data_IF_349857373806
#
_entry.id   IF_349857373806
#
_cell.length_a   1.000
_cell.length_b   1.000
_cell.length_c   1.000
_cell.angle_alpha   90.00
_cell.angle_beta   90.00
_cell.angle_gamma   90.00
#
_symmetry.space_group_name_H-M   'P 1'
#
loop_
_entity.id
_entity.type
_entity.pdbx_description
1 polymer ?
#
# COMPACT_ATOMS: atom_id res chain seq x y z
N UNK A 1 16.45 72.18 -68.90
CA UNK A 1 15.14 70.99 -68.58
C UNK A 1 15.24 69.38 -69.23
N UNK A 2 16.09 68.92 -68.27
CA UNK A 2 16.15 67.65 -68.55
C UNK A 2 15.01 66.44 -67.53
N UNK A 3 13.89 66.10 -67.92
CA UNK A 3 13.69 64.88 -67.10
C UNK A 3 14.30 64.03 -66.75
N UNK A 4 14.46 63.68 -65.76
CA UNK A 4 14.83 61.98 -64.74
C UNK A 4 13.32 61.40 -65.18
N UNK A 5 14.07 60.06 -66.24
CA UNK A 5 13.29 58.51 -66.25
C UNK A 5 13.34 58.15 -64.61
N UNK A 6 11.77 57.67 -64.35
CA UNK A 6 11.92 56.63 -63.32
C UNK A 6 12.42 55.17 -63.55
N UNK A 7 13.25 55.26 -62.86
CA UNK A 7 13.64 53.24 -62.94
C UNK A 7 12.66 52.83 -62.01
N UNK A 8 12.08 51.50 -62.83
CA UNK A 8 11.39 50.91 -62.26
C UNK A 8 12.32 49.71 -61.76
N UNK A 9 12.15 49.52 -60.04
CA UNK A 9 12.64 48.58 -59.51
C UNK A 9 12.52 46.90 -59.81
N UNK A 10 13.25 46.03 -60.23
CA UNK A 10 13.17 44.39 -60.62
C UNK A 10 12.20 43.82 -59.14
N UNK A 11 11.35 43.30 -59.42
CA UNK A 11 10.47 42.78 -58.51
C UNK A 11 11.24 41.54 -57.53
N UNK A 12 11.36 41.44 -56.30
CA UNK A 12 11.76 40.79 -55.68
C UNK A 12 11.88 39.39 -55.60
N UNK A 13 12.87 38.61 -55.41
CA UNK A 13 12.98 37.22 -55.66
C UNK A 13 11.97 36.43 -54.72
N UNK A 14 10.91 35.66 -55.26
CA UNK A 14 9.72 35.04 -54.31
C UNK A 14 10.71 33.58 -53.71
N UNK A 15 10.60 34.20 -52.18
CA UNK A 15 11.43 32.61 -51.26
C UNK A 15 10.60 31.49 -51.49
N UNK A 16 10.80 30.81 -51.83
CA UNK A 16 10.31 29.18 -51.61
C UNK A 16 10.50 28.60 -50.49
N UNK A 17 9.39 28.62 -49.45
CA UNK A 17 9.02 28.17 -48.55
C UNK A 17 9.46 26.54 -48.52
N UNK A 18 10.28 25.81 -48.11
CA UNK A 18 10.26 24.52 -48.06
C UNK A 18 9.26 23.60 -47.43
N UNK A 19 8.24 23.32 -48.18
CA UNK A 19 7.17 22.36 -47.76
C UNK A 19 7.63 21.28 -46.21
N UNK A 20 6.75 22.02 -45.64
CA UNK A 20 6.92 21.18 -44.13
C UNK A 20 6.42 19.80 -44.50
N UNK A 21 7.24 18.86 -44.74
CA UNK A 21 7.14 17.53 -44.66
C UNK A 21 5.90 17.25 -42.92
N UNK A 22 4.69 17.23 -43.32
CA UNK A 22 4.18 16.57 -42.23
C UNK A 22 4.45 15.16 -42.02
N UNK A 23 5.31 15.33 -40.30
CA UNK A 23 5.48 13.43 -40.57
C UNK A 23 4.85 12.68 -40.27
N UNK A 24 4.48 11.36 -41.32
CA UNK A 24 3.09 10.74 -41.43
C UNK A 24 2.79 9.64 -39.42
N UNK A 25 1.52 9.69 -39.24
CA UNK A 25 1.05 9.91 -38.18
C UNK A 25 2.24 8.49 -37.45
N UNK A 26 2.92 8.65 -36.48
CA UNK A 26 3.43 7.38 -35.76
C UNK A 26 2.45 6.26 -35.79
N UNK A 27 2.68 5.18 -36.50
CA UNK A 27 1.92 4.13 -35.96
C UNK A 27 1.68 3.65 -34.26
N UNK A 28 0.61 3.24 -33.90
CA UNK A 28 0.17 2.88 -32.63
C UNK A 28 1.47 1.84 -31.95
N UNK A 29 2.48 2.47 -31.01
CA UNK A 29 3.31 1.81 -30.71
C UNK A 29 3.01 0.73 -29.85
N UNK A 30 3.32 -0.44 -29.71
CA UNK A 30 2.31 -1.59 -28.43
C UNK A 30 3.31 -1.12 -27.41
N UNK A 31 2.10 -1.44 -26.26
CA UNK A 31 2.34 -1.10 -24.80
C UNK A 31 3.98 -1.60 -24.23
N UNK A 32 4.40 -2.84 -24.82
CA UNK A 32 5.83 -3.44 -24.62
C UNK A 32 6.82 -2.27 -25.18
N UNK A 33 6.36 -2.07 -26.45
CA UNK A 33 7.64 -1.32 -27.13
C UNK A 33 7.48 0.31 -26.47
N UNK A 34 6.52 0.51 -25.74
CA UNK A 34 6.38 2.14 -25.42
C UNK A 34 6.76 2.06 -23.84
N UNK A 35 7.24 1.14 -22.98
CA UNK A 35 7.31 0.42 -22.13
C UNK A 35 9.05 0.22 -22.02
N UNK A 36 9.49 -0.67 -23.25
CA UNK A 36 10.96 -0.51 -23.32
C UNK A 36 11.77 0.69 -23.11
N UNK A 37 10.68 1.67 -24.43
CA UNK A 37 11.57 2.70 -24.49
C UNK A 37 11.43 3.82 -23.60
N UNK A 38 10.94 4.10 -22.44
CA UNK A 38 10.87 4.38 -20.68
C UNK A 38 12.05 4.23 -20.52
N UNK A 39 11.90 2.69 -20.64
CA UNK A 39 13.15 2.26 -19.56
C UNK A 39 14.63 2.41 -20.77
N UNK A 40 14.64 2.59 -21.63
CA UNK A 40 16.01 2.38 -22.01
C UNK A 40 16.10 3.56 -21.81
N UNK A 41 15.54 4.44 -22.09
CA UNK A 41 16.04 6.27 -21.45
C UNK A 41 16.07 6.77 -20.07
N UNK A 42 15.51 6.22 -19.20
CA UNK A 42 15.24 5.71 -17.64
C UNK A 42 16.98 5.18 -17.23
N UNK A 43 17.69 4.04 -17.45
CA UNK A 43 18.84 3.42 -18.24
C UNK A 43 19.62 4.32 -18.71
N UNK A 44 19.75 5.20 -20.12
CA UNK A 44 20.44 5.99 -20.37
C UNK A 44 20.87 7.14 -19.60
N UNK A 45 20.03 7.85 -19.00
CA UNK A 45 19.87 9.01 -18.27
C UNK A 45 20.53 8.79 -16.88
N UNK A 46 20.92 7.33 -16.44
CA UNK A 46 20.79 6.94 -15.16
C UNK A 46 21.60 5.86 -14.82
N UNK A 47 23.07 5.44 -15.94
CA UNK A 47 24.03 4.48 -16.01
C UNK A 47 24.37 4.34 -14.75
N UNK A 48 24.62 4.68 -13.86
CA UNK A 48 25.03 5.11 -12.36
C UNK A 48 24.68 4.44 -11.50
N UNK A 49 23.18 4.79 -11.44
CA UNK A 49 22.05 4.59 -10.70
C UNK A 49 20.90 4.15 -10.92
N UNK A 50 20.90 2.81 -10.94
CA UNK A 50 19.64 1.97 -11.07
C UNK A 50 18.40 2.52 -10.05
N UNK A 51 18.61 2.72 -8.56
CA UNK A 51 17.52 3.03 -8.27
C UNK A 51 16.65 4.39 -8.47
N UNK A 52 17.29 5.37 -8.86
CA UNK A 52 16.88 6.51 -9.72
C UNK A 52 16.29 6.69 -11.12
N UNK A 53 17.02 5.65 -11.72
CA UNK A 53 16.29 5.02 -13.06
C UNK A 53 15.37 4.18 -12.88
N UNK A 54 14.84 3.23 -12.30
CA UNK A 54 13.84 2.80 -11.58
C UNK A 54 12.51 3.56 -11.66
N UNK A 55 13.11 4.80 -10.19
CA UNK A 55 12.29 5.57 -9.87
C UNK A 55 11.74 6.39 -11.09
N UNK A 56 12.45 6.85 -12.39
CA UNK A 56 11.96 7.79 -13.24
C UNK A 56 10.85 6.54 -13.97
N UNK A 57 11.45 5.81 -14.42
CA UNK A 57 9.99 4.76 -14.96
C UNK A 57 8.90 4.42 -13.97
N UNK A 58 9.21 4.05 -13.20
CA UNK A 58 7.56 4.54 -12.32
C UNK A 58 7.13 5.79 -12.35
N UNK A 59 7.52 6.69 -12.41
CA UNK A 59 7.49 8.08 -12.38
C UNK A 59 6.08 8.17 -13.91
N UNK A 60 7.00 8.00 -15.02
CA UNK A 60 6.90 8.20 -16.10
C UNK A 60 5.20 7.05 -16.44
N UNK A 61 5.24 6.25 -15.85
CA UNK A 61 4.21 4.93 -16.08
C UNK A 61 3.16 5.89 -15.39
N UNK A 62 3.57 6.14 -13.89
CA UNK A 62 2.21 6.75 -13.37
C UNK A 62 1.56 7.69 -13.69
N UNK A 63 1.92 8.38 -14.61
CA UNK A 63 1.45 9.79 -15.46
C UNK A 63 0.64 9.46 -16.63
N UNK A 64 0.88 8.36 -17.02
CA UNK A 64 0.09 7.58 -17.66
C UNK A 64 -0.78 6.46 -17.60
N UNK A 65 -2.29 7.24 -17.10
CA UNK A 65 -3.04 6.12 -16.99
C UNK A 65 -3.75 5.14 -17.94
N UNK A 66 -3.31 4.91 -19.20
CA UNK A 66 -3.49 3.88 -20.38
C UNK A 66 -2.35 2.89 -20.35
N UNK A 67 -1.32 3.54 -19.59
CA UNK A 67 0.19 2.48 -19.33
C UNK A 67 0.08 2.10 -18.27
N UNK A 68 -0.75 2.39 -17.10
CA UNK A 68 -1.32 1.86 -15.41
C UNK A 68 -2.12 1.15 -15.44
N UNK A 69 -3.44 1.04 -16.42
CA UNK A 69 -3.91 0.20 -16.97
C UNK A 69 -3.78 -1.96 -17.30
N UNK A 70 -2.67 -1.05 -18.11
CA UNK A 70 -2.08 -2.13 -18.61
C UNK A 70 -1.28 -2.36 -18.02
N UNK A 71 -0.33 -2.20 -17.27
CA UNK A 71 0.80 -2.77 -16.46
C UNK A 71 0.34 -3.44 -15.26
N UNK A 72 -0.51 -3.39 -14.83
CA UNK A 72 -2.05 -4.15 -13.76
C UNK A 72 -2.88 -5.37 -14.34
N UNK A 73 -3.16 -5.11 -15.75
CA UNK A 73 -3.85 -6.02 -16.39
C UNK A 73 -4.14 -7.40 -15.92
N UNK A 74 -2.90 -7.80 -15.94
CA UNK A 74 -2.48 -9.74 -15.13
C UNK A 74 -2.67 -9.56 -13.65
N UNK A 75 -2.88 -8.82 -13.19
CA UNK A 75 -3.37 -8.46 -11.71
C UNK A 75 -4.63 -7.96 -11.12
N UNK A 76 -5.70 -7.61 -12.36
CA UNK A 76 -6.59 -7.30 -12.45
C UNK A 76 -8.04 -7.99 -11.43
N UNK A 77 -7.80 -9.37 -11.91
CA UNK A 77 -8.50 -10.69 -11.56
C UNK A 77 -8.57 -10.81 -10.03
N UNK A 78 -7.06 -10.69 -9.26
CA UNK A 78 -6.75 -11.14 -8.12
C UNK A 78 -6.59 -9.64 -7.41
N UNK A 79 -6.86 -8.42 -7.72
CA UNK A 79 -7.58 -7.56 -6.96
C UNK A 79 -8.92 -7.36 -6.72
N UNK A 80 -9.84 -7.76 -8.20
CA UNK A 80 -11.34 -7.91 -7.99
C UNK A 80 -11.85 -8.82 -6.77
N UNK A 81 -10.71 -9.99 -7.20
CA UNK A 81 -11.20 -11.09 -6.21
C UNK A 81 -11.07 -10.48 -4.46
N UNK A 82 -10.03 -10.35 -4.22
CA UNK A 82 -9.63 -9.87 -2.59
C UNK A 82 -10.62 -8.56 -2.56
N UNK A 83 -11.26 -7.38 -3.51
CA UNK A 83 -12.07 -6.57 -2.73
C UNK A 83 -13.10 -7.34 -2.72
N UNK A 84 -13.50 -8.49 -3.32
CA UNK A 84 -15.06 -9.51 -3.11
C UNK A 84 -14.79 -10.22 -2.15
N UNK A 85 -13.86 -10.70 -1.62
CA UNK A 85 -13.69 -11.37 -0.48
C UNK A 85 -13.88 -10.52 0.69
N UNK A 86 -13.47 -9.43 0.50
CA UNK A 86 -13.01 -8.44 1.79
C UNK A 86 -14.78 -7.60 2.13
N UNK A 87 -15.15 -7.86 1.08
CA UNK A 87 -16.82 -7.40 0.91
C UNK A 87 -18.00 -7.92 1.66
N UNK A 88 -17.64 -9.44 1.18
CA UNK A 88 -18.62 -10.93 1.08
C UNK A 88 -18.86 -10.61 2.91
N UNK A 89 -19.91 -10.82 3.28
CA UNK A 89 -20.09 -11.14 4.19
C UNK A 89 -19.48 -12.29 4.60
N UNK A 90 -18.59 -12.44 5.69
CA UNK A 90 -18.40 -13.62 6.65
C UNK A 90 -19.52 -14.94 6.32
N UNK A 91 -19.62 -15.74 5.76
CA UNK A 91 -20.36 -16.32 5.94
C UNK A 91 -20.82 -16.85 6.88
N UNK A 92 -21.67 -16.98 8.06
CA UNK A 92 -21.85 -16.64 8.99
C UNK A 92 -21.35 -17.88 9.77
N UNK A 93 -20.15 -18.19 10.22
CA UNK A 93 -19.54 -19.83 10.67
C UNK A 93 -20.71 -20.31 11.56
N UNK A 94 -21.34 -20.93 10.87
CA UNK A 94 -22.52 -21.84 11.66
C UNK A 94 -21.44 -22.80 12.54
N UNK A 95 -21.55 -22.79 13.75
CA UNK A 95 -20.49 -23.21 14.83
C UNK A 95 -20.73 -24.76 14.49
N UNK A 96 -19.42 -24.98 14.23
CA UNK A 96 -19.13 -26.76 13.73
C UNK A 96 -20.19 -27.82 14.18
N UNK A 97 -21.10 -28.36 13.42
CA UNK A 97 -22.31 -29.24 13.41
C UNK A 97 -20.92 -30.28 14.40
N UNK A 98 -21.04 -30.13 15.94
CA UNK A 98 -20.55 -31.37 16.85
C UNK A 98 -20.82 -32.46 16.46
N UNK A 99 -20.28 -33.44 15.92
CA UNK A 99 -20.84 -34.74 15.51
C UNK A 99 -21.65 -35.07 16.73
N UNK A 100 -22.93 -35.61 16.56
CA UNK A 100 -23.95 -35.75 17.73
C UNK A 100 -23.49 -37.65 18.16
N UNK A 101 -22.91 -36.71 19.34
CA UNK A 101 -22.67 -37.65 20.21
C UNK A 101 -23.93 -38.50 21.42
N UNK A 102 -24.22 -39.13 20.46
CA UNK A 102 -25.34 -40.58 20.96
C UNK A 102 -25.11 -40.51 22.62
N UNK A 103 -26.11 -40.20 23.44
CA UNK A 103 -26.39 -39.90 24.72
C UNK A 103 -25.49 -41.48 25.77
N UNK A 104 -25.17 -41.16 26.19
CA UNK A 104 -24.38 -41.87 27.35
C UNK A 104 -25.25 -41.63 28.95
N UNK A 105 -26.03 -42.27 29.46
CA UNK A 105 -26.82 -42.47 30.48
C UNK A 105 -26.24 -41.06 31.46
N UNK A 106 -26.81 -40.53 31.93
CA UNK A 106 -27.30 -39.23 33.12
C UNK A 106 -26.30 -39.73 34.33
N UNK A 107 -25.30 -38.71 34.44
CA UNK A 107 -25.15 -38.31 35.53
C UNK A 107 -25.58 -36.63 36.13
N UNK A 108 -26.27 -36.48 37.17
CA UNK A 108 -26.67 -34.96 37.55
C UNK A 108 -25.32 -34.41 37.96
N UNK A 109 -25.29 -33.21 36.97
CA UNK A 109 -24.25 -32.31 37.85
C UNK A 109 -24.66 -30.74 37.83
N UNK A 110 -24.49 -29.82 38.62
CA UNK A 110 -24.98 -29.16 39.14
C UNK A 110 -24.90 -27.60 37.87
N UNK A 111 -25.89 -26.90 37.57
CA UNK A 111 -26.35 -26.27 36.40
C UNK A 111 -25.70 -24.79 37.06
N UNK A 112 -24.47 -24.17 36.44
CA UNK A 112 -24.34 -22.97 37.43
C UNK A 112 -23.27 -22.15 36.18
N UNK A 113 -23.41 -21.16 35.63
CA UNK A 113 -21.87 -20.16 35.05
C UNK A 113 -21.89 -21.11 33.47
N UNK A 114 -22.45 -20.92 32.51
CA UNK A 114 -21.64 -21.21 31.21
C UNK A 114 -22.46 -19.88 30.23
N UNK A 115 -22.22 -18.84 30.59
CA UNK A 115 -22.24 -16.96 29.73
C UNK A 115 -21.61 -17.02 29.93
N UNK A 116 -20.51 -17.06 30.46
CA UNK A 116 -19.43 -16.16 30.77
C UNK A 116 -18.20 -16.18 30.09
N UNK A 117 -18.09 -17.33 28.65
CA UNK A 117 -16.89 -17.47 28.07
C UNK A 117 -16.24 -16.69 26.99
N UNK A 118 -17.55 -16.04 26.22
CA UNK A 118 -17.74 -15.35 25.02
C UNK A 118 -16.58 -14.22 25.42
N UNK A 119 -16.96 -13.68 26.77
CA UNK A 119 -16.03 -12.08 27.24
C UNK A 119 -14.70 -12.26 27.71
N UNK A 120 -14.27 -13.63 27.76
CA UNK A 120 -13.13 -13.89 28.72
C UNK A 120 -12.02 -14.49 27.69
N UNK A 121 -12.34 -14.42 26.63
CA UNK A 121 -11.72 -14.41 24.91
C UNK A 121 -10.71 -13.29 24.46
N UNK A 122 -11.11 -12.34 24.75
CA UNK A 122 -10.52 -10.99 24.13
C UNK A 122 -9.58 -10.84 25.50
N UNK A 123 -8.87 -11.38 26.10
CA UNK A 123 -7.37 -11.13 26.79
C UNK A 123 -6.79 -10.06 25.73
N UNK A 124 -7.37 -8.88 26.27
CA UNK A 124 -6.80 -7.70 24.68
C UNK A 124 -5.42 -7.88 24.94
N UNK A 125 -4.58 -7.71 23.92
CA UNK A 125 -3.39 -7.93 23.74
C UNK A 125 -2.52 -6.45 24.34
N UNK A 126 -3.05 -5.97 24.44
CA UNK A 126 -2.56 -5.02 25.88
C UNK A 126 -2.22 -5.94 27.32
N UNK A 127 -3.04 -6.75 27.58
CA UNK A 127 -2.73 -6.98 29.00
C UNK A 127 -1.91 -8.49 29.23
N UNK A 128 -1.79 -9.11 27.79
CA UNK A 128 -0.82 -10.61 27.54
C UNK A 128 -0.13 -10.10 27.11
N UNK A 129 0.39 -8.95 26.72
CA UNK A 129 1.98 -8.96 26.34
C UNK A 129 2.69 -8.18 27.24
N UNK A 130 3.79 -8.47 27.74
CA UNK A 130 4.44 -8.16 29.11
C UNK A 130 5.85 -7.23 28.84
N UNK A 131 6.27 -6.30 29.37
CA UNK A 131 7.05 -5.58 29.01
C UNK A 131 7.66 -5.25 30.26
N UNK A 132 8.43 -6.31 30.92
CA UNK A 132 9.25 -6.32 32.24
C UNK A 132 8.29 -6.84 33.03
N UNK A 133 7.76 -7.58 32.54
CA UNK A 133 6.65 -8.34 34.13
C UNK A 133 5.50 -7.39 34.32
N UNK A 134 5.24 -6.71 33.27
CA UNK A 134 3.99 -5.19 33.37
C UNK A 134 3.37 -5.56 32.21
N UNK A 135 1.63 -5.48 32.06
CA UNK A 135 1.32 -5.46 30.60
C UNK A 135 1.46 -4.26 29.93
N UNK A 136 1.62 -4.47 29.15
CA UNK A 136 2.24 -3.24 28.09
C UNK A 136 0.88 -1.89 27.71
N UNK A 137 0.04 -2.16 28.10
CA UNK A 137 -0.97 -1.07 28.15
C UNK A 137 -1.40 -0.49 29.40
N UNK A 138 -0.28 -0.78 30.91
CA UNK A 138 -0.12 0.10 31.61
C UNK A 138 1.38 0.69 31.68
N UNK A 139 2.46 0.45 30.62
CA UNK A 139 3.79 0.97 30.54
C UNK A 139 3.18 1.98 29.70
N UNK A 140 4.60 3.00 30.46
CA UNK A 140 4.95 4.59 29.23
C UNK A 140 4.87 4.24 27.52
N UNK A 141 5.15 4.57 26.52
CA UNK A 141 5.69 4.82 25.39
C UNK A 141 7.02 4.97 25.40
N UNK A 142 7.61 5.67 27.03
CA UNK A 142 8.96 5.98 26.86
C UNK A 142 9.82 4.27 27.20
N UNK A 143 9.31 3.49 27.83
CA UNK A 143 9.74 2.72 28.43
C UNK A 143 9.54 1.46 27.40
N UNK A 144 8.85 1.17 26.99
CA UNK A 144 8.25 0.47 25.84
C UNK A 144 9.45 0.51 24.82
N UNK A 145 9.65 1.97 24.18
CA UNK A 145 10.49 1.93 23.52
C UNK A 145 12.11 1.90 23.45
N UNK A 146 12.12 2.08 25.26
CA UNK A 146 13.61 1.44 25.05
C UNK A 146 13.72 -0.12 25.13
N UNK A 147 12.46 -0.82 25.65
CA UNK A 147 12.60 -2.18 25.41
C UNK A 147 12.56 -2.91 23.90
N UNK A 148 11.82 -2.16 23.49
CA UNK A 148 11.86 -2.28 22.10
C UNK A 148 12.85 -2.33 21.12
N UNK A 149 14.56 -1.26 21.72
CA UNK A 149 15.55 -0.76 21.09
C UNK A 149 16.78 -2.59 21.69
N UNK A 150 16.10 -3.52 22.69
CA UNK A 150 16.54 -4.75 22.74
C UNK A 150 15.89 -5.89 22.66
N UNK A 151 14.30 -5.88 21.83
CA UNK A 151 14.18 -6.80 21.26
C UNK A 151 13.91 -6.65 19.70
N UNK A 152 14.43 -6.69 18.93
CA UNK A 152 14.30 -6.97 17.36
C UNK A 152 12.91 -7.32 16.92
N UNK A 153 13.11 -8.18 16.87
CA UNK A 153 11.64 -9.35 16.48
C UNK A 153 10.67 -8.96 17.30
N UNK A 154 10.18 -8.00 18.37
CA UNK A 154 9.01 -7.13 18.40
C UNK A 154 9.08 -5.47 18.39
N UNK A 155 9.95 -5.61 18.04
CA UNK A 155 10.15 -3.88 18.03
C UNK A 155 10.08 -3.02 17.19
N UNK A 156 9.51 -3.81 16.12
CA UNK A 156 8.19 -2.82 15.17
C UNK A 156 6.88 -2.63 15.43
N UNK A 157 6.37 -3.89 16.12
CA UNK A 157 4.79 -3.92 17.09
C UNK A 157 4.27 -2.50 18.06
N UNK A 158 6.14 -2.32 18.87
CA UNK A 158 6.05 -1.61 19.89
C UNK A 158 5.91 -0.38 19.63
N UNK A 159 6.96 -0.09 18.47
CA UNK A 159 6.68 1.06 17.59
C UNK A 159 5.80 2.01 17.03
N UNK A 160 4.94 0.89 16.26
CA UNK A 160 3.58 1.11 15.83
C UNK A 160 2.71 1.33 16.87
N UNK A 161 2.74 0.63 18.04
CA UNK A 161 1.80 0.75 19.28
C UNK A 161 1.79 1.89 20.03
N UNK A 162 2.80 2.25 20.11
CA UNK A 162 3.59 3.69 20.71
C UNK A 162 3.56 5.00 19.72
N UNK A 163 3.32 4.92 18.59
CA UNK A 163 3.26 6.21 17.29
C UNK A 163 2.19 6.85 17.62
N UNK A 164 2.55 8.28 18.06
CA UNK A 164 1.74 9.47 18.29
C UNK A 164 1.19 9.46 19.75
N UNK A 165 1.65 8.85 20.46
CA UNK A 165 1.69 8.81 21.72
C UNK A 165 2.26 9.54 22.72
N UNK A 166 1.76 10.25 23.81
CA UNK A 166 2.12 11.33 24.77
C UNK A 166 3.36 9.97 25.18
N UNK A 167 4.25 10.69 25.62
CA UNK A 167 5.94 10.40 26.59
C UNK A 167 5.30 9.64 28.37
N UNK A 168 4.85 9.87 28.90
CA UNK A 168 4.60 9.92 30.24
C UNK A 168 3.10 9.43 30.37
N UNK A 169 2.22 8.98 29.72
CA UNK A 169 1.06 8.95 30.17
C UNK A 169 1.11 7.24 29.89
N UNK A 170 0.29 5.85 30.79
CA UNK A 170 0.03 4.42 29.92
C UNK A 170 -0.56 4.27 28.55
N UNK A 171 -0.20 3.48 27.81
CA UNK A 171 -0.57 3.37 26.15
C UNK A 171 -1.94 2.96 26.62
N UNK A 172 -3.16 2.12 28.10
CA UNK A 172 -4.15 1.64 27.40
C UNK A 172 -4.98 3.23 27.53
N UNK A 173 -4.55 4.53 27.76
CA UNK A 173 -5.46 5.55 27.93
C UNK A 173 -5.73 6.07 26.46
N UNK A 174 -5.40 5.43 25.41
CA UNK A 174 -4.90 5.75 23.92
C UNK A 174 -5.03 5.04 22.88
N UNK A 175 -5.03 3.80 23.87
CA UNK A 175 -5.51 2.40 22.70
C UNK A 175 -6.18 1.03 22.69
N UNK A 176 -6.91 1.50 22.25
CA UNK A 176 -8.17 -0.16 22.41
C UNK A 176 -6.95 -1.44 21.80
N UNK A 177 -7.99 -2.61 22.63
CA UNK A 177 -7.27 -3.73 22.47
C UNK A 177 -7.55 -4.08 20.82
N UNK A 178 -8.59 -3.59 20.22
CA UNK A 178 -8.28 -3.66 18.71
C UNK A 178 -7.82 -2.42 17.87
N UNK A 179 -7.18 -1.84 18.41
CA UNK A 179 -6.02 -0.97 18.07
C UNK A 179 -4.58 -1.59 17.66
N UNK A 180 -4.18 -2.43 19.33
CA UNK A 180 -3.61 -3.32 19.52
C UNK A 180 -3.41 -4.43 18.61
N UNK A 181 -4.43 -5.03 18.03
CA UNK A 181 -4.36 -6.08 17.61
C UNK A 181 -4.22 -5.68 15.70
N UNK A 182 -4.61 -4.43 15.18
CA UNK A 182 -4.29 -3.82 13.95
C UNK A 182 -2.83 -3.93 13.91
N UNK A 183 -2.14 -3.45 14.77
CA UNK A 183 -0.75 -2.44 14.78
C UNK A 183 0.05 -3.98 14.80
N UNK A 184 -0.36 -5.45 15.27
CA UNK A 184 -0.19 -6.57 15.30
C UNK A 184 0.06 -7.11 13.73
N UNK A 185 -0.61 -7.24 13.53
CA UNK A 185 -1.27 -7.20 12.01
C UNK A 185 -0.13 -6.51 10.90
N UNK A 186 -0.21 -5.08 10.94
CA UNK A 186 0.48 -4.52 10.29
C UNK A 186 2.32 -4.55 10.55
N UNK A 187 2.42 -4.82 11.76
CA UNK A 187 3.93 -5.42 12.23
C UNK A 187 4.26 -6.85 11.09
N UNK A 188 3.44 -7.72 11.41
CA UNK A 188 3.57 -8.86 10.34
C UNK A 188 3.70 -8.77 9.05
N UNK A 189 2.49 -8.05 8.42
CA UNK A 189 2.57 -7.93 6.81
C UNK A 189 3.32 -7.46 6.13
N UNK A 190 4.77 -6.88 6.62
CA UNK A 190 6.33 -6.66 6.33
C UNK A 190 7.34 -7.28 6.49
N UNK A 191 7.31 -8.38 7.02
CA UNK A 191 8.24 -9.43 6.88
C UNK A 191 8.57 -10.51 6.18
#
# INVERSE_FOLDING_TARGET
>A
MLGRAAFSEPPAPIKVTPSVVVPAPAQPQSLGERLQGIARRGLADNQHDRTRAKTMVLSAIRHDPNMLWEFFAPFQDAAINALFHRVAPEPARLPPRQPECRPAPLRPRPVAAMVAAAGVAAQSLLDTFKIGGRPVGDVTPKVANAWALQNERNARFVRLLTANLPTDQPIRKFRSAEDAQRCLAEANDHD
#
